data_IF_014345176058
#
_entry.id   IF_014345176058
#
_cell.length_a   1.000
_cell.length_b   1.000
_cell.length_c   1.000
_cell.angle_alpha   90.00
_cell.angle_beta   90.00
_cell.angle_gamma   90.00
#
_symmetry.space_group_name_H-M   'P 1'
#
loop_
_entity.id
_entity.type
_entity.pdbx_description
1 polymer ?
#
# COMPACT_ATOMS: atom_id res chain seq x y z
N UNK A 1 7.27 -10.25 10.95
CA UNK A 1 7.37 -9.90 9.30
C UNK A 1 8.40 -8.92 8.80
N UNK A 2 8.90 -9.14 7.84
CA UNK A 2 9.83 -8.30 7.30
C UNK A 2 9.54 -6.97 7.06
N UNK A 3 9.75 -5.99 6.41
CA UNK A 3 8.97 -4.51 5.99
C UNK A 3 8.91 -5.08 4.28
N UNK A 4 9.86 -5.99 4.15
CA UNK A 4 9.96 -5.63 2.63
C UNK A 4 8.95 -7.07 2.03
N UNK A 5 8.62 -8.02 3.00
CA UNK A 5 7.83 -8.56 2.78
C UNK A 5 6.20 -7.69 2.89
N UNK A 6 5.99 -7.34 3.64
CA UNK A 6 4.84 -6.30 3.93
C UNK A 6 4.81 -5.57 2.75
N UNK A 7 5.61 -4.78 1.68
CA UNK A 7 5.96 -4.03 0.96
C UNK A 7 5.04 -5.20 -0.06
N UNK A 8 5.80 -6.11 -0.23
CA UNK A 8 5.42 -7.04 -1.58
C UNK A 8 3.85 -7.85 -1.38
N UNK A 9 3.14 -7.75 -0.55
CA UNK A 9 1.95 -8.28 -0.03
C UNK A 9 1.38 -7.14 -0.43
N UNK A 10 1.54 -5.55 0.22
CA UNK A 10 0.67 -4.85 -0.34
C UNK A 10 1.16 -3.91 -1.79
N UNK A 11 1.81 -4.50 -2.01
CA UNK A 11 1.77 -4.10 -3.65
C UNK A 11 0.98 -5.04 -4.28
N UNK A 12 1.08 -6.21 -4.26
CA UNK A 12 0.24 -7.37 -4.59
C UNK A 12 -0.88 -7.11 -5.07
N UNK A 13 -1.22 -6.54 -3.29
CA UNK A 13 -2.96 -6.73 -3.30
C UNK A 13 -3.10 -5.45 -4.49
N UNK A 14 -2.52 -4.15 -4.54
CA UNK A 14 -2.63 -3.20 -5.36
C UNK A 14 -3.02 -3.91 -6.75
N UNK A 15 -2.20 -4.44 -7.55
CA UNK A 15 -2.20 -4.96 -8.33
C UNK A 15 -3.71 -5.33 -8.66
N UNK A 16 -4.22 -6.36 -7.84
CA UNK A 16 -5.18 -7.40 -7.50
C UNK A 16 -6.81 -6.08 -7.63
N UNK A 17 -6.25 -5.64 -6.80
CA UNK A 17 -7.82 -4.40 -6.32
C UNK A 17 -7.58 -3.45 -6.84
N UNK A 18 -6.42 -2.53 -7.17
CA UNK A 18 -6.22 -1.71 -7.46
C UNK A 18 -6.05 -0.13 -6.26
N UNK A 19 -7.02 -0.66 -5.02
CA UNK A 19 -7.17 0.19 -3.80
C UNK A 19 -7.27 -0.82 -3.08
N UNK A 20 -6.31 -0.50 -1.80
CA UNK A 20 -6.41 -1.73 -0.17
C UNK A 20 -6.69 -0.44 0.86
N UNK A 21 -7.17 -1.06 1.79
CA UNK A 21 -7.17 0.03 3.00
C UNK A 21 -6.73 -0.56 4.17
N UNK A 22 -6.10 0.36 5.07
CA UNK A 22 -4.89 0.27 5.86
C UNK A 22 -5.94 -1.01 7.01
N UNK A 23 -7.42 -0.76 7.12
CA UNK A 23 -7.70 -1.75 8.09
C UNK A 23 -7.53 -3.57 7.79
N UNK A 24 -8.01 -2.97 6.40
CA UNK A 24 -7.42 -4.58 5.71
C UNK A 24 -6.26 -5.41 5.85
N UNK A 25 -5.30 -4.36 5.54
CA UNK A 25 -3.92 -4.78 5.52
C UNK A 25 -3.58 -5.41 6.83
N UNK A 26 -4.04 -4.46 7.71
CA UNK A 26 -3.59 -5.04 8.98
C UNK A 26 -3.87 -5.82 9.89
N UNK A 27 -5.10 -6.41 9.48
CA UNK A 27 -6.03 -7.58 9.64
C UNK A 27 -4.93 -8.75 8.60
N UNK A 28 -5.35 -8.26 7.56
CA UNK A 28 -4.34 -9.90 6.72
C UNK A 28 -3.08 -9.94 7.13
N UNK A 29 -2.03 -8.87 7.40
CA UNK A 29 -0.61 -9.21 7.85
C UNK A 29 -0.54 -8.95 9.56
N UNK A 30 -1.87 -9.11 10.17
CA UNK A 30 -1.57 -9.43 11.86
C UNK A 30 -0.61 -8.14 12.60
N UNK A 31 -0.72 -7.15 12.04
CA UNK A 31 0.41 -5.60 12.10
C UNK A 31 -0.57 -4.65 12.34
N UNK A 32 -0.01 -3.96 13.23
CA UNK A 32 -0.73 -2.46 13.71
C UNK A 32 -1.12 -1.40 12.30
N UNK A 33 -2.25 -0.40 12.41
CA UNK A 33 -2.25 0.66 11.80
C UNK A 33 -0.99 1.48 11.49
N UNK A 34 -0.67 1.51 12.53
CA UNK A 34 0.68 3.05 12.88
C UNK A 34 2.09 1.76 11.56
N UNK A 35 2.15 0.41 11.84
CA UNK A 35 2.96 -0.03 10.95
C UNK A 35 2.57 0.38 9.69
N UNK A 36 1.42 -0.49 9.41
CA UNK A 36 1.01 -0.23 7.58
C UNK A 36 1.16 1.18 7.17
N UNK A 37 0.53 1.89 7.92
CA UNK A 37 0.70 3.53 7.59
C UNK A 37 1.92 4.24 7.30
N UNK A 38 3.07 3.48 8.15
CA UNK A 38 4.42 3.96 7.96
C UNK A 38 5.60 3.39 6.31
N UNK A 39 4.19 1.97 6.49
CA UNK A 39 5.05 1.54 4.67
C UNK A 39 4.42 1.53 3.91
N UNK A 40 3.15 2.24 4.18
CA UNK A 40 2.21 3.05 2.62
C UNK A 40 3.44 4.20 2.43
N UNK A 41 3.81 5.20 3.53
CA UNK A 41 4.11 6.27 3.38
C UNK A 41 5.72 5.44 2.83
N UNK A 42 6.35 4.60 2.85
CA UNK A 42 7.71 4.63 2.37
C UNK A 42 7.47 3.99 1.47
N UNK A 43 6.42 3.07 0.52
CA UNK A 43 5.95 2.81 -0.50
C UNK A 43 5.23 3.97 -1.76
N UNK A 44 4.89 5.11 -0.88
CA UNK A 44 4.76 6.35 -1.71
C UNK A 44 5.64 7.12 -2.40
N UNK A 45 6.73 7.09 -1.08
CA UNK A 45 7.66 8.00 -1.06
C UNK A 45 8.95 7.25 -2.86
N UNK A 46 8.68 6.06 -3.27
CA UNK A 46 8.99 5.65 -4.12
C UNK A 46 8.28 5.60 -4.95
N UNK A 47 7.72 6.32 -5.07
CA UNK A 47 6.24 6.47 -6.43
C UNK A 47 5.38 4.88 -6.59
N UNK A 48 5.60 4.28 -5.69
CA UNK A 48 4.72 2.81 -6.11
C UNK A 48 3.57 2.52 -5.22
N UNK A 49 2.76 3.71 -4.49
CA UNK A 49 1.27 3.39 -5.20
C UNK A 49 1.11 5.30 -4.43
N UNK A 50 -0.28 5.56 -4.26
CA UNK A 50 -0.86 6.55 -3.86
C UNK A 50 -1.44 6.97 -2.74
N UNK A 51 -0.82 7.38 -1.35
CA UNK A 51 -2.19 7.78 -0.17
C UNK A 51 -3.33 8.20 -0.43
N UNK A 52 -4.49 7.37 -0.31
CA UNK A 52 -5.53 8.11 0.17
C UNK A 52 -6.17 7.64 1.67
N UNK A 53 -6.96 8.58 1.66
CA UNK A 53 -7.83 8.36 3.17
C UNK A 53 -8.28 7.07 3.53
N UNK A 54 -7.86 6.59 4.62
CA UNK A 54 -7.96 5.13 4.64
C UNK A 54 -7.32 3.95 4.10
N UNK A 55 -6.36 4.14 3.26
CA UNK A 55 -5.59 3.11 2.89
C UNK A 55 -5.22 4.13 1.64
N UNK A 56 -4.82 3.21 0.50
CA UNK A 56 -3.74 3.28 -1.06
C UNK A 56 -4.10 2.90 -2.02
N UNK A 57 -4.07 3.56 -3.21
CA UNK A 57 -4.40 3.22 -4.36
C UNK A 57 -3.24 2.95 -5.71
N UNK A 58 -3.51 2.42 -6.09
CA UNK A 58 -2.46 2.02 -7.11
C UNK A 58 -1.55 3.61 -8.20
N UNK A 59 -0.33 3.65 -8.10
CA UNK A 59 0.13 5.28 -8.56
C UNK A 59 0.07 4.92 -9.81
N UNK A 60 0.01 3.93 -10.73
CA UNK A 60 0.07 4.08 -11.84
C UNK A 60 -0.94 4.72 -12.40
N UNK A 61 -1.39 5.03 -12.39
CA UNK A 61 -2.41 5.53 -13.21
C UNK A 61 -1.86 6.23 -13.77
N UNK A 62 -1.65 6.58 -13.74
CA UNK A 62 -1.81 7.55 -15.26
C UNK A 62 -1.55 8.12 -15.34
N UNK A 63 -0.74 8.19 -14.98
CA UNK A 63 -0.74 9.02 -15.17
C UNK A 63 0.12 8.57 -16.50
N UNK A 64 0.17 8.55 -16.42
CA UNK A 64 0.65 8.94 -17.11
C UNK A 64 0.34 9.34 -18.36
N UNK A 65 0.51 9.77 -18.73
CA UNK A 65 0.35 10.14 -19.46
C UNK A 65 0.73 10.90 -19.64
N UNK A 66 0.91 10.86 -19.76
CA UNK A 66 1.20 11.16 -20.34
C UNK A 66 1.26 11.79 -20.38
#
# INVERSE_FOLDING_TARGET
MLSEQRYHIILDLLEKNAIVKTHALCQEMGTTRETIRRDLMALEEKGLLKRIRGGAMKADASESDG
#
